data_IF_524327955834
#
_entry.id   IF_524327955834
#
_cell.length_a   1.000
_cell.length_b   1.000
_cell.length_c   1.000
_cell.angle_alpha   90.00
_cell.angle_beta   90.00
_cell.angle_gamma   90.00
#
_symmetry.space_group_name_H-M   'P 1'
#
loop_
_entity.id
_entity.type
_entity.pdbx_description
1 polymer ?
#
# COMPACT_ATOMS: atom_id res chain seq x y z
N UNK A 1 -3.60 -17.84 -1.47
CA UNK A 1 -4.81 -17.46 -2.06
C UNK A 1 -4.16 -16.20 -2.85
N UNK A 2 -4.40 -15.87 -3.67
CA UNK A 2 -3.51 -14.72 -4.35
C UNK A 2 -4.53 -13.96 -4.37
N UNK A 3 -4.69 -12.62 -3.50
CA UNK A 3 -5.73 -11.77 -3.85
C UNK A 3 -5.15 -10.69 -4.74
N UNK A 4 -5.79 -10.43 -5.66
CA UNK A 4 -6.43 -9.86 -6.86
C UNK A 4 -5.58 -8.49 -6.37
N UNK A 5 -4.64 -7.95 -7.14
CA UNK A 5 -4.57 -6.56 -7.23
C UNK A 5 -5.57 -5.67 -7.58
N UNK A 6 -6.43 -4.87 -6.23
CA UNK A 6 -7.45 -4.29 -6.74
C UNK A 6 -7.21 -2.81 -8.05
N UNK A 7 -8.14 -3.11 -8.20
CA UNK A 7 -8.29 -2.00 -9.64
C UNK A 7 -8.43 -0.80 -9.08
N UNK A 8 -9.04 -0.06 -7.68
CA UNK A 8 -8.78 0.80 -7.20
C UNK A 8 -8.07 1.32 -6.02
N UNK A 9 -7.65 2.58 -5.55
CA UNK A 9 -6.83 2.61 -4.56
C UNK A 9 -7.26 2.11 -4.01
N UNK A 10 -6.25 1.30 -2.79
CA UNK A 10 -6.45 0.34 -1.78
C UNK A 10 -5.31 0.59 -0.54
N UNK A 11 -5.33 1.26 0.56
CA UNK A 11 -4.41 1.36 1.33
C UNK A 11 -3.96 -0.48 2.04
N UNK A 12 -2.20 -0.03 2.06
CA UNK A 12 -1.29 -1.65 2.33
C UNK A 12 -0.41 -1.13 3.59
N UNK A 13 -0.47 0.59 3.56
CA UNK A 13 0.24 0.17 4.76
C UNK A 13 -0.06 1.78 5.36
N UNK A 14 0.35 2.19 6.27
CA UNK A 14 0.66 3.57 6.90
C UNK A 14 1.89 3.68 7.64
N UNK A 15 2.03 5.15 7.54
CA UNK A 15 3.19 5.72 8.53
C UNK A 15 3.37 5.50 10.23
N UNK A 16 3.81 5.11 10.61
CA UNK A 16 4.32 4.70 12.14
C UNK A 16 5.06 5.90 12.85
N UNK A 17 4.78 7.13 13.11
CA UNK A 17 5.80 8.07 13.57
C UNK A 17 6.36 7.31 14.85
N UNK A 18 5.78 6.28 15.74
CA UNK A 18 6.41 5.59 16.76
C UNK A 18 7.28 5.10 16.38
N UNK A 19 7.09 4.26 15.24
CA UNK A 19 8.15 3.24 14.67
C UNK A 19 9.24 4.15 13.56
N UNK A 20 8.77 5.18 12.99
CA UNK A 20 9.45 5.81 12.04
C UNK A 20 9.60 5.16 10.81
N UNK A 21 8.42 4.34 10.81
CA UNK A 21 8.59 3.28 9.84
C UNK A 21 7.03 3.17 9.16
N UNK A 22 6.83 3.12 7.83
CA UNK A 22 5.95 1.82 7.14
C UNK A 22 5.23 0.77 7.98
N UNK A 23 3.95 0.62 8.62
CA UNK A 23 3.64 -0.73 9.07
C UNK A 23 2.28 -1.26 8.16
N UNK A 24 2.43 -2.32 7.85
CA UNK A 24 1.11 -3.01 6.58
C UNK A 24 0.24 -2.85 8.07
N UNK A 25 -1.07 -2.85 6.59
CA UNK A 25 -2.13 -3.08 7.52
C UNK A 25 -2.45 -3.97 7.28
N UNK A 26 -4.00 -5.11 8.06
CA UNK A 26 -4.25 -6.04 8.53
C UNK A 26 -4.95 -6.46 7.66
N UNK A 27 -5.30 -6.15 6.98
CA UNK A 27 -6.19 -5.95 5.47
C UNK A 27 -5.15 -6.03 3.98
N UNK A 28 -3.91 -5.86 4.38
CA UNK A 28 -3.24 -5.96 2.81
C UNK A 28 -3.16 -6.75 2.29
N UNK A 29 -3.22 -6.24 1.23
CA UNK A 29 -3.42 -7.11 -0.68
C UNK A 29 -1.77 -7.75 -0.71
N UNK A 30 -0.89 -6.68 -0.88
CA UNK A 30 0.09 -7.34 -0.97
C UNK A 30 1.36 -6.38 -0.26
N UNK A 31 2.98 -6.37 -0.12
CA UNK A 31 3.70 -5.95 0.68
C UNK A 31 4.18 -4.91 -0.37
N UNK A 32 4.61 -3.63 0.56
CA UNK A 32 5.93 -2.35 -0.49
C UNK A 32 6.13 -2.98 -1.73
N UNK A 33 7.29 -4.18 -0.72
CA UNK A 33 8.44 -4.04 -1.45
C UNK A 33 7.53 -5.19 -2.92
N UNK A 34 6.84 -5.66 -2.63
CA UNK A 34 5.85 -6.37 -3.58
C UNK A 34 5.64 -5.73 -4.70
N UNK A 35 5.04 -4.42 -4.31
CA UNK A 35 4.55 -3.62 -5.15
C UNK A 35 5.41 -2.50 -5.65
N UNK A 36 6.30 -2.48 -5.58
CA UNK A 36 7.20 -1.83 -5.73
C UNK A 36 8.10 -2.48 -7.12
N UNK A 37 8.45 -3.35 -6.68
CA UNK A 37 8.63 -4.51 -7.59
C UNK A 37 7.94 -5.28 -8.89
N UNK A 38 6.57 -4.74 -8.27
CA UNK A 38 5.63 -5.47 -9.66
C UNK A 38 5.05 -4.20 -10.68
N UNK A 39 5.52 -4.53 -11.60
CA UNK A 39 5.56 -3.97 -13.10
C UNK A 39 3.98 -3.63 -13.02
N UNK A 40 3.21 -4.68 -12.72
CA UNK A 40 1.78 -4.22 -13.06
C UNK A 40 0.89 -3.95 -11.66
N UNK A 41 1.71 -3.08 -10.71
CA UNK A 41 1.40 -2.50 -9.67
C UNK A 41 2.01 -0.75 -9.90
N UNK A 42 0.25 0.05 -9.47
CA UNK A 42 1.07 0.99 -9.04
C UNK A 42 0.93 1.57 -7.86
N UNK A 43 1.95 2.15 -7.33
CA UNK A 43 2.02 2.80 -5.98
C UNK A 43 1.88 4.11 -5.33
N UNK A 44 1.49 4.89 -4.13
CA UNK A 44 1.26 5.86 -4.28
C UNK A 44 1.81 6.44 -2.93
N UNK A 45 2.09 7.49 -2.40
CA UNK A 45 1.92 7.91 -1.14
C UNK A 45 0.56 8.83 -0.81
N UNK A 46 0.09 9.13 0.20
CA UNK A 46 -1.09 10.03 0.47
C UNK A 46 -1.19 10.03 1.58
N UNK A 47 -1.08 11.54 2.00
CA UNK A 47 -1.41 12.08 3.62
C UNK A 47 -3.22 11.77 3.50
N UNK A 48 -3.67 10.70 4.91
CA UNK A 48 -4.97 10.51 4.82
C UNK A 48 -5.22 10.66 6.42
N UNK A 49 -6.08 11.40 7.05
CA UNK A 49 -6.83 11.79 7.98
C UNK A 49 -5.67 11.63 9.26
N UNK A 50 -4.58 12.80 8.83
CA UNK A 50 -3.25 13.32 9.48
C UNK A 50 -2.21 12.09 9.74
N UNK A 51 -1.91 11.27 8.65
CA UNK A 51 -1.01 10.14 8.65
C UNK A 51 -1.28 10.13 7.03
N UNK A 52 0.17 9.98 7.33
CA UNK A 52 0.76 9.18 5.82
C UNK A 52 0.41 7.67 5.60
N UNK A 53 -0.32 7.50 4.28
CA UNK A 53 -0.74 6.12 3.77
C UNK A 53 0.03 5.38 2.27
N UNK A 54 0.71 4.31 2.49
CA UNK A 54 0.82 3.51 0.62
C UNK A 54 -0.14 3.27 0.52
N UNK A 55 -0.72 3.45 -0.40
CA UNK A 55 -1.71 2.85 -1.49
C UNK A 55 -1.62 1.78 -2.67
N UNK A 56 -2.00 1.09 -3.00
CA UNK A 56 -1.67 0.11 -4.58
C UNK A 56 -2.86 0.57 -5.34
N UNK A 57 -2.68 -0.11 -6.37
CA UNK A 57 -3.85 0.07 -7.72
C UNK A 57 -3.36 -1.15 -8.65
N UNK A 58 -3.77 -1.90 -9.76
CA UNK A 58 -3.41 -2.39 -10.51
C UNK A 58 -2.92 -1.24 -11.60
N UNK A 59 -2.32 -1.77 -12.38
CA UNK A 59 -1.67 -0.95 -13.30
C UNK A 59 -1.94 -1.27 -14.27
N UNK A 60 -3.26 -1.05 -14.87
CA UNK A 60 -4.30 -0.94 -16.19
C UNK A 60 -3.73 -0.74 -17.48
#
# INVERSE_FOLDING_TARGET
>A
MTRTIPRTWTAIAFYSPAENRFVALPNAVCTIEHAESSPAIRTRTVASSGREVVQVKERG
#
